data_IF_597924805376
#
_entry.id   IF_597924805376
#
_cell.length_a   1.000
_cell.length_b   1.000
_cell.length_c   1.000
_cell.angle_alpha   90.00
_cell.angle_beta   90.00
_cell.angle_gamma   90.00
#
_symmetry.space_group_name_H-M   'P 1'
#
loop_
_entity.id
_entity.type
_entity.pdbx_description
1 polymer ?
#
# COMPACT_ATOMS: atom_id res chain seq x y z
N UNK A 1 -8.66 -3.94 15.92
CA UNK A 1 -8.37 -4.52 14.70
C UNK A 1 -7.03 -5.46 14.67
N UNK A 2 -7.15 -6.70 13.57
CA UNK A 2 -6.21 -7.63 13.79
C UNK A 2 -5.08 -7.07 12.76
N UNK A 3 -4.04 -7.09 13.28
CA UNK A 3 -2.72 -7.06 12.75
C UNK A 3 -1.81 -8.29 12.27
N UNK A 4 -1.68 -8.16 10.88
CA UNK A 4 -0.47 -8.92 10.35
C UNK A 4 0.76 -8.28 9.65
N UNK A 5 2.02 -8.98 10.14
CA UNK A 5 2.78 -9.23 8.80
C UNK A 5 3.08 -10.14 8.24
N UNK A 6 3.66 -9.71 7.27
CA UNK A 6 4.10 -10.96 6.02
C UNK A 6 5.26 -10.31 5.29
N UNK A 7 6.07 -11.31 5.39
CA UNK A 7 7.90 -11.29 4.82
C UNK A 7 7.87 -12.61 3.39
N UNK A 8 7.93 -11.79 2.35
CA UNK A 8 7.95 -12.43 0.93
C UNK A 8 8.95 -13.72 1.14
N UNK A 9 9.31 -14.60 0.76
CA UNK A 9 10.31 -15.81 0.80
C UNK A 9 11.46 -15.60 -0.39
N UNK A 10 10.74 -14.69 -1.42
CA UNK A 10 11.85 -13.94 -2.60
C UNK A 10 11.15 -13.15 -2.86
N UNK A 11 11.57 -12.24 -4.37
CA UNK A 11 10.13 -11.16 -4.72
C UNK A 11 9.11 -11.54 -4.83
N UNK A 12 8.27 -10.43 -4.99
CA UNK A 12 6.91 -10.10 -5.29
C UNK A 12 6.66 -8.84 -6.42
N UNK A 13 5.46 -9.17 -7.13
CA UNK A 13 5.12 -9.20 -8.37
C UNK A 13 3.98 -8.65 -8.22
N UNK A 14 3.50 -7.23 -9.01
CA UNK A 14 2.39 -6.70 -8.84
C UNK A 14 2.07 -6.07 -10.17
N UNK A 15 1.26 -6.61 -10.69
CA UNK A 15 0.70 -6.56 -12.47
C UNK A 15 0.46 -4.80 -12.43
N UNK A 16 0.53 -3.79 -13.32
CA UNK A 16 0.10 -2.80 -13.54
C UNK A 16 -0.69 -3.06 -14.32
N UNK A 17 -2.00 -1.46 -14.60
CA UNK A 17 -3.13 -1.77 -15.48
C UNK A 17 -2.67 -1.73 -17.24
N UNK A 18 -1.12 -1.49 -17.29
CA UNK A 18 -0.99 -1.68 -19.03
C UNK A 18 -0.63 -3.18 -19.27
N UNK A 19 -1.38 -2.79 -20.59
CA UNK A 19 -1.60 -4.41 -21.35
C UNK A 19 0.09 -4.70 -21.70
N UNK A 20 0.08 -6.26 -21.66
CA UNK A 20 1.76 -6.87 -21.72
C UNK A 20 0.88 -7.50 -23.35
N UNK A 21 1.32 -6.51 -24.20
CA UNK A 21 1.11 -7.74 -25.59
C UNK A 21 2.46 -8.18 -25.73
N UNK A 22 2.51 -9.61 -26.12
CA UNK A 22 4.09 -10.55 -26.76
C UNK A 22 4.93 -9.62 -27.64
N UNK A 23 5.96 -9.27 -27.37
CA UNK A 23 6.95 -8.12 -28.22
C UNK A 23 6.79 -6.64 -28.58
N UNK A 24 6.08 -6.36 -27.34
CA UNK A 24 6.49 -4.60 -27.13
C UNK A 24 7.25 -4.73 -26.38
N UNK A 25 8.17 -3.39 -26.09
CA UNK A 25 9.39 -2.91 -24.75
C UNK A 25 8.35 -3.04 -23.39
N UNK A 26 8.54 -4.02 -22.83
CA UNK A 26 7.87 -4.20 -21.55
C UNK A 26 9.03 -4.39 -20.18
N UNK A 27 9.09 -2.62 -20.34
CA UNK A 27 9.29 -2.40 -18.80
C UNK A 27 7.66 -2.34 -18.00
N UNK A 28 6.96 -3.22 -17.82
CA UNK A 28 6.04 -3.14 -16.81
C UNK A 28 6.54 -2.64 -15.32
N UNK A 29 5.84 -1.38 -15.23
CA UNK A 29 6.21 -0.74 -13.95
C UNK A 29 5.46 -1.38 -12.48
N UNK A 30 6.40 -1.99 -11.64
CA UNK A 30 5.30 -2.51 -10.44
C UNK A 30 4.62 -1.68 -9.58
N UNK A 31 3.53 -1.83 -9.46
CA UNK A 31 2.44 -1.22 -8.58
C UNK A 31 3.10 -1.47 -6.99
N UNK A 32 3.92 -0.93 -6.10
CA UNK A 32 4.39 -1.19 -4.85
C UNK A 32 4.39 0.01 -4.27
N UNK A 33 4.21 0.20 -2.84
CA UNK A 33 2.99 -0.89 -1.95
C UNK A 33 2.00 -1.58 -3.24
N UNK A 34 1.49 -3.05 -2.73
CA UNK A 34 0.68 -3.88 -3.16
C UNK A 34 -0.39 -2.78 -2.73
N UNK A 35 -1.53 -2.79 -3.83
CA UNK A 35 -2.94 -2.25 -3.33
C UNK A 35 -3.36 -2.99 -2.50
N UNK A 36 -4.74 -2.68 -1.55
CA UNK A 36 -5.52 -3.34 -0.81
C UNK A 36 -6.51 -4.11 -1.44
N UNK A 37 -6.86 -4.02 -2.72
CA UNK A 37 -6.90 -5.09 -3.50
C UNK A 37 -6.44 -6.20 -3.30
N UNK A 38 -5.30 -6.19 -3.77
CA UNK A 38 -4.56 -7.38 -3.93
C UNK A 38 -4.57 -7.97 -2.84
N UNK A 39 -4.00 -7.90 -1.61
CA UNK A 39 -4.31 -7.76 -0.38
C UNK A 39 -5.52 -8.47 -0.14
N UNK A 40 -6.48 -8.01 -0.09
CA UNK A 40 -7.88 -8.80 0.16
C UNK A 40 -8.64 -10.11 -0.70
N UNK A 41 -7.85 -10.02 -2.05
CA UNK A 41 -8.06 -11.48 -3.13
C UNK A 41 -6.79 -12.52 -2.58
N UNK A 42 -5.56 -11.99 -2.24
CA UNK A 42 -4.65 -12.82 -0.97
C UNK A 42 -5.45 -13.39 -0.06
N UNK A 43 -5.67 -12.51 1.02
CA UNK A 43 -6.90 -13.25 2.12
C UNK A 43 -7.83 -13.69 2.20
N UNK A 44 -8.80 -13.65 0.57
CA UNK A 44 -9.80 -14.81 0.62
C UNK A 44 -9.32 -15.87 -0.14
N UNK A 45 -8.57 -16.05 -0.86
CA UNK A 45 -7.75 -17.26 -1.11
C UNK A 45 -7.28 -17.78 -0.21
N UNK A 46 -6.18 -17.11 0.74
CA UNK A 46 -6.34 -17.80 1.98
C UNK A 46 -7.30 -18.62 2.59
N UNK A 47 -8.28 -17.79 2.89
CA UNK A 47 -9.42 -18.33 3.84
C UNK A 47 -9.46 -19.38 2.87
N UNK A 48 -10.15 -19.34 2.10
CA UNK A 48 -10.35 -20.65 1.49
C UNK A 48 -9.69 -21.88 1.51
N UNK A 49 -8.26 -21.47 1.26
CA UNK A 49 -7.28 -22.77 0.96
C UNK A 49 -7.23 -23.45 2.46
N UNK A 50 -7.45 -22.70 3.55
CA UNK A 50 -7.13 -23.20 5.00
C UNK A 50 -8.71 -23.53 5.77
N UNK A 51 -9.84 -23.65 5.19
CA UNK A 51 -10.72 -24.11 5.13
C UNK A 51 -11.16 -25.01 4.10
N UNK A 52 -10.10 -25.31 3.46
CA UNK A 52 -10.15 -26.66 2.42
C UNK A 52 -11.60 -26.69 1.54
N UNK A 53 -11.82 -25.15 1.45
CA UNK A 53 -12.76 -24.95 0.09
C UNK A 53 -12.48 -24.71 -1.42
N UNK A 54 -12.82 -25.57 -2.18
CA UNK A 54 -12.84 -25.53 -3.70
C UNK A 54 -13.02 -24.35 -4.18
N UNK A 55 -12.30 -24.17 -5.47
CA UNK A 55 -12.94 -22.85 -6.28
C UNK A 55 -14.38 -22.94 -7.01
N UNK A 56 -14.68 -23.99 -7.22
CA UNK A 56 -15.66 -24.26 -7.87
C UNK A 56 -16.83 -24.37 -6.63
N UNK A 57 -16.37 -24.64 -5.44
CA UNK A 57 -17.61 -24.58 -4.51
C UNK A 57 -18.07 -22.74 -4.39
N UNK A 58 -16.58 -22.19 -4.23
CA UNK A 58 -16.58 -20.54 -3.97
C UNK A 58 -17.46 -20.15 -5.05
N UNK A 59 -17.16 -20.60 -6.30
CA UNK A 59 -17.84 -19.59 -7.17
C UNK A 59 -19.45 -19.82 -7.41
N UNK A 60 -19.72 -21.15 -7.02
CA UNK A 60 -21.46 -21.85 -6.88
C UNK A 60 -22.07 -21.09 -5.88
N UNK A 61 -21.18 -20.38 -4.92
CA UNK A 61 -21.65 -20.10 -3.88
C UNK A 61 -22.41 -20.97 -2.61
N UNK A 62 -21.65 -22.34 -3.06
CA UNK A 62 -21.53 -23.42 -1.75
C UNK A 62 -20.69 -23.56 -0.96
N UNK A 63 -21.15 -22.66 -0.04
CA UNK A 63 -20.19 -22.44 1.33
C UNK A 63 -21.14 -21.78 2.14
N UNK A 64 -20.60 -22.36 3.65
CA UNK A 64 -21.40 -22.00 5.15
C UNK A 64 -21.60 -20.21 4.54
N UNK A 65 -23.04 -19.82 4.97
CA UNK A 65 -23.09 -18.50 5.22
C UNK A 65 -22.41 -17.23 5.79
N UNK A 66 -22.22 -17.72 7.47
CA UNK A 66 -20.98 -17.14 8.23
C UNK A 66 -19.44 -16.76 7.27
N UNK A 67 -19.16 -17.41 6.61
CA UNK A 67 -18.21 -17.82 5.78
C UNK A 67 -18.07 -16.71 4.74
N UNK A 68 -19.32 -16.84 3.80
CA UNK A 68 -19.80 -16.06 2.82
C UNK A 68 -19.99 -14.71 3.08
N UNK A 69 -20.28 -14.17 4.44
CA UNK A 69 -20.37 -12.60 4.68
C UNK A 69 -19.20 -12.15 5.09
N UNK A 70 -18.06 -12.87 5.39
CA UNK A 70 -16.55 -12.55 5.79
C UNK A 70 -16.00 -12.31 4.33
N UNK A 71 -16.28 -13.20 3.43
CA UNK A 71 -15.31 -13.10 2.08
C UNK A 71 -15.60 -12.68 0.79
N UNK A 72 -16.79 -12.16 1.23
CA UNK A 72 -18.07 -12.11 -0.06
C UNK A 72 -17.54 -13.04 -0.87
N UNK A 73 -19.25 -12.71 -2.06
CA UNK A 73 -19.51 -13.38 -3.38
C UNK A 73 -17.60 -13.00 -4.19
N UNK A 74 -17.35 -13.73 -5.13
CA UNK A 74 -16.36 -14.17 -5.64
C UNK A 74 -16.13 -12.34 -6.54
N UNK A 75 -17.20 -11.77 -7.04
CA UNK A 75 -17.44 -10.90 -8.26
C UNK A 75 -17.61 -9.32 -7.15
N UNK A 76 -17.96 -9.83 -5.66
CA UNK A 76 -18.63 -8.77 -5.25
C UNK A 76 -17.41 -7.85 -4.10
N UNK A 77 -17.49 -7.25 -2.90
CA UNK A 77 -16.62 -6.43 -1.69
C UNK A 77 -16.09 -7.81 -1.14
N UNK A 78 -15.52 -7.93 -0.10
CA UNK A 78 -15.28 -8.53 0.76
C UNK A 78 -15.81 -8.22 1.55
N UNK A 79 -16.42 -8.84 3.27
CA UNK A 79 -17.19 -8.54 4.18
C UNK A 79 -16.08 -7.77 4.96
N UNK A 80 -14.44 -7.80 4.87
CA UNK A 80 -13.71 -7.26 6.09
C UNK A 80 -13.29 -5.86 4.46
N UNK A 81 -12.85 -4.84 5.78
CA UNK A 81 -11.90 -3.56 5.15
C UNK A 81 -10.16 -4.15 5.45
N UNK A 82 -9.37 -3.52 4.70
CA UNK A 82 -7.92 -3.53 5.06
C UNK A 82 -7.26 -2.05 5.41
N UNK A 83 -6.38 -1.82 6.62
CA UNK A 83 -5.65 -0.83 6.22
C UNK A 83 -4.20 -1.39 6.34
N UNK A 84 -3.62 -0.77 4.92
CA UNK A 84 -1.94 -0.77 4.61
C UNK A 84 -2.21 -1.11 3.16
N UNK A 85 -1.10 -1.28 2.70
CA UNK A 85 0.33 -1.69 3.63
C UNK A 85 1.23 -0.81 4.03
N UNK A 86 1.68 -1.02 5.33
CA UNK A 86 2.54 -0.50 5.84
C UNK A 86 4.10 -0.78 5.94
N UNK A 87 5.30 -0.23 6.25
CA UNK A 87 5.91 -1.17 6.29
C UNK A 87 6.75 -1.19 7.87
N UNK A 88 6.94 -2.33 8.38
CA UNK A 88 8.33 -2.69 9.15
C UNK A 88 9.62 -2.71 8.96
N UNK A 89 10.54 -1.71 9.54
CA UNK A 89 11.69 -2.01 9.03
C UNK A 89 12.67 -1.78 10.64
N UNK A 90 13.41 -3.19 11.02
CA UNK A 90 13.99 -3.66 12.40
C UNK A 90 12.91 -2.80 13.76
N UNK A 91 11.92 -3.34 13.59
CA UNK A 91 10.87 -3.74 14.21
C UNK A 91 10.25 -2.53 14.63
N UNK A 92 10.45 -1.25 13.33
CA UNK A 92 9.54 0.20 13.56
C UNK A 92 8.56 0.53 12.84
N UNK A 93 7.57 0.57 12.67
CA UNK A 93 6.89 0.44 11.71
C UNK A 93 6.82 1.98 10.92
N UNK A 94 6.69 1.87 10.32
CA UNK A 94 6.59 3.17 8.97
C UNK A 94 5.32 3.59 8.45
N UNK A 95 4.76 4.68 8.41
CA UNK A 95 3.50 5.06 7.86
C UNK A 95 3.90 5.87 6.39
N UNK A 96 3.29 6.50 6.01
CA UNK A 96 3.19 7.29 4.84
C UNK A 96 3.45 8.89 5.53
N UNK A 97 4.20 9.81 4.92
CA UNK A 97 4.07 10.63 5.43
C UNK A 97 2.73 11.95 5.15
N UNK A 98 1.90 12.49 5.81
CA UNK A 98 1.13 13.51 5.52
C UNK A 98 1.12 14.49 4.54
N UNK A 99 0.34 14.20 3.74
CA UNK A 99 0.56 15.05 2.20
C UNK A 99 0.87 16.86 2.69
N UNK A 100 0.05 17.37 3.73
CA UNK A 100 -0.06 18.36 4.36
C UNK A 100 0.70 18.83 5.31
N UNK A 101 2.02 17.72 5.34
CA UNK A 101 3.63 18.68 5.97
C UNK A 101 4.33 18.64 4.76
N UNK A 102 5.07 19.37 5.24
CA UNK A 102 5.87 20.40 4.31
C UNK A 102 7.33 20.18 4.51
N UNK A 103 8.86 20.49 4.35
CA UNK A 103 10.37 20.93 4.48
C UNK A 103 10.18 21.90 3.54
N UNK A 104 11.28 22.42 3.74
CA UNK A 104 12.09 23.48 3.27
C UNK A 104 12.96 22.62 2.09
N UNK A 105 13.02 23.08 0.55
CA UNK A 105 13.40 22.17 -0.28
C UNK A 105 15.04 22.08 -0.83
N UNK A 106 15.74 22.90 0.52
CA UNK A 106 16.93 23.01 0.32
C UNK A 106 17.79 21.56 1.39
N UNK A 107 16.84 21.13 2.08
CA UNK A 107 16.79 19.88 2.98
C UNK A 107 16.42 18.33 2.06
N UNK A 108 16.25 18.48 1.09
CA UNK A 108 15.51 17.48 -0.08
C UNK A 108 16.37 16.38 0.41
N UNK A 109 18.20 16.64 0.49
CA UNK A 109 19.09 15.38 0.54
C UNK A 109 19.05 14.96 1.96
N UNK A 110 18.39 15.46 2.96
CA UNK A 110 18.70 15.32 4.96
C UNK A 110 17.98 14.25 4.92
N UNK A 111 18.03 13.28 5.44
CA UNK A 111 17.40 12.06 6.43
C UNK A 111 16.63 12.60 7.49
N UNK A 112 16.99 13.38 7.75
CA UNK A 112 16.16 14.69 8.81
C UNK A 112 16.02 16.25 8.53
N UNK A 113 14.57 16.24 8.30
CA UNK A 113 14.13 17.12 8.18
C UNK A 113 13.14 18.41 9.20
N UNK A 114 13.24 19.49 9.06
CA UNK A 114 12.18 20.08 9.78
C UNK A 114 10.79 20.16 9.00
N UNK A 115 9.54 20.02 9.50
CA UNK A 115 8.65 19.65 9.47
C UNK A 115 7.51 21.09 10.06
N UNK A 116 6.64 21.74 8.60
CA UNK A 116 6.14 22.67 8.57
C UNK A 116 4.55 22.28 8.34
N UNK A 117 3.52 21.81 9.49
CA UNK A 117 2.60 21.86 8.91
C UNK A 117 1.46 22.56 8.43
N UNK A 118 0.32 22.31 7.65
CA UNK A 118 -0.78 23.28 7.38
C UNK A 118 -1.23 23.69 8.33
N UNK A 119 -2.06 24.44 8.48
CA UNK A 119 -2.56 25.57 9.25
C UNK A 119 -3.80 25.60 8.67
N UNK A 120 -5.12 26.34 9.31
CA UNK A 120 -6.17 26.59 8.90
C UNK A 120 -6.10 28.32 8.71
N UNK A 121 -5.86 28.93 7.33
CA UNK A 121 -6.16 30.61 7.63
C UNK A 121 -7.28 31.13 7.26
N UNK A 122 -7.41 32.08 8.33
CA UNK A 122 -8.98 32.92 7.69
C UNK A 122 -7.87 34.44 8.01
N UNK A 123 -7.81 34.88 6.79
CA UNK A 123 -7.12 35.80 6.08
C UNK A 123 -8.12 36.78 5.38
N UNK A 124 -8.47 37.75 5.19
CA UNK A 124 -9.21 39.24 4.70
C UNK A 124 -8.72 39.36 3.50
N UNK A 125 -7.33 39.24 3.15
CA UNK A 125 -6.17 39.32 2.30
C UNK A 125 -6.34 37.78 1.15
N UNK A 126 -6.89 36.73 1.92
CA UNK A 126 -6.95 35.84 0.53
C UNK A 126 -9.00 36.01 0.34
N UNK A 127 -9.03 35.91 -1.06
CA UNK A 127 -9.95 35.66 -1.81
C UNK A 127 -9.95 33.89 -1.95
N UNK A 128 -11.01 33.13 -1.71
CA UNK A 128 -11.48 31.92 -1.92
C UNK A 128 -12.41 31.40 -2.18
N UNK A 129 -12.62 30.50 -2.71
CA UNK A 129 -14.13 29.67 -2.94
C UNK A 129 -14.54 28.47 -1.85
N UNK A 130 -12.71 28.37 -1.76
CA UNK A 130 -12.89 27.01 -0.48
C UNK A 130 -13.57 27.44 0.81
N UNK A 131 -14.02 27.10 1.56
CA UNK A 131 -14.74 26.94 2.82
C UNK A 131 -13.59 27.45 4.07
N UNK A 132 -12.76 26.07 3.88
CA UNK A 132 -11.80 25.69 4.57
C UNK A 132 -10.38 25.96 3.58
N UNK A 133 -9.77 27.00 3.78
CA UNK A 133 -8.41 27.10 3.53
C UNK A 133 -6.96 27.16 4.29
N UNK A 134 -5.88 25.69 3.94
CA UNK A 134 -5.35 25.29 4.73
C UNK A 134 -4.03 26.05 4.21
N UNK A 135 -2.90 26.28 4.63
CA UNK A 135 -2.11 26.55 4.41
C UNK A 135 -0.18 26.53 5.43
N UNK A 136 0.81 26.78 4.72
CA UNK A 136 2.06 26.16 5.03
C UNK A 136 2.92 27.23 5.04
N UNK A 137 3.73 27.43 5.69
CA UNK A 137 4.97 28.62 5.70
C UNK A 137 5.69 28.42 6.24
N UNK A 138 7.27 28.01 5.43
CA UNK A 138 8.47 27.53 6.01
C UNK A 138 9.63 28.78 6.54
N UNK A 139 10.98 28.22 6.71
CA UNK A 139 11.18 29.53 7.76
C UNK A 139 12.29 30.10 6.04
N UNK A 140 12.84 29.50 5.31
CA UNK A 140 13.31 29.67 3.96
C UNK A 140 12.83 28.97 2.48
N UNK A 141 12.61 29.90 2.02
CA UNK A 141 12.45 29.40 0.43
C UNK A 141 11.64 29.28 0.12
N UNK A 142 11.75 27.82 -0.39
CA UNK A 142 10.31 27.31 -1.64
C UNK A 142 10.38 26.00 -0.60
N UNK A 143 9.16 25.68 -0.50
CA UNK A 143 8.53 24.30 0.50
C UNK A 143 8.49 23.14 -0.38
N UNK A 144 8.63 22.09 -0.09
CA UNK A 144 8.04 20.64 -0.92
C UNK A 144 7.14 20.18 0.19
N UNK A 145 6.46 18.70 -0.80
CA UNK A 145 5.73 18.37 0.63
C UNK A 145 6.37 17.22 1.03
N UNK A 146 6.15 16.42 2.15
CA UNK A 146 6.75 15.28 2.39
C UNK A 146 6.07 14.12 2.10
N UNK A 147 4.95 14.29 1.81
CA UNK A 147 3.81 13.42 1.12
C UNK A 147 4.60 12.42 -0.02
N UNK A 148 4.70 11.36 -0.05
CA UNK A 148 5.01 10.64 -0.59
C UNK A 148 6.46 9.55 -0.30
N UNK A 149 6.81 10.00 0.94
CA UNK A 149 7.68 9.60 1.74
C UNK A 149 7.22 8.88 2.96
N UNK A 150 8.36 8.19 3.98
CA UNK A 150 7.58 7.53 4.76
C UNK A 150 7.91 7.96 6.01
N UNK A 151 7.52 7.81 7.43
CA UNK A 151 7.87 8.30 8.44
C UNK A 151 7.88 7.18 10.03
N UNK A 152 8.39 7.16 10.72
CA UNK A 152 7.92 6.27 11.98
C UNK A 152 6.65 6.80 12.70
N UNK A 153 5.72 5.38 12.92
CA UNK A 153 4.16 5.64 13.30
C UNK A 153 4.70 6.75 14.78
N UNK A 154 5.91 6.66 15.63
CA UNK A 154 6.14 7.55 16.92
C UNK A 154 5.78 8.93 16.25
N UNK A 155 6.95 9.21 14.91
CA UNK A 155 6.95 10.65 14.64
C UNK A 155 5.66 10.83 13.54
N UNK A 156 4.92 10.49 13.48
CA UNK A 156 3.41 11.09 13.32
C UNK A 156 2.19 11.70 14.15
N UNK A 157 3.13 11.12 15.64
CA UNK A 157 2.67 11.85 16.95
C UNK A 157 3.46 12.93 17.66
N UNK A 158 4.53 13.21 17.18
CA UNK A 158 5.36 13.62 17.69
C UNK A 158 5.43 15.00 17.74
N UNK A 159 5.83 16.00 18.75
CA UNK A 159 5.65 17.51 18.76
C UNK A 159 6.60 17.62 18.55
N UNK A 160 7.82 17.13 18.52
CA UNK A 160 8.73 17.29 17.65
C UNK A 160 8.94 17.85 16.03
N UNK A 161 9.72 19.06 15.63
CA UNK A 161 9.60 19.37 14.19
C UNK A 161 10.47 18.89 13.33
N UNK A 162 11.55 18.25 13.83
CA UNK A 162 12.79 17.53 13.13
C UNK A 162 12.40 16.06 13.41
N UNK A 163 12.03 15.61 12.25
CA UNK A 163 11.86 13.81 11.97
C UNK A 163 12.40 13.45 10.82
N UNK A 164 12.83 12.36 11.45
CA UNK A 164 13.47 11.31 10.33
C UNK A 164 12.75 10.96 9.43
N UNK A 165 12.63 11.08 8.29
CA UNK A 165 11.96 10.13 6.80
C UNK A 165 12.95 9.14 5.93
N UNK A 166 12.15 8.71 5.26
CA UNK A 166 12.70 7.74 4.35
C UNK A 166 11.82 7.04 2.97
N UNK A 167 12.90 7.74 2.27
CA UNK A 167 12.88 6.79 0.66
C UNK A 167 11.65 5.55 0.75
N UNK A 168 11.01 5.51 -0.48
CA UNK A 168 10.21 3.83 -0.74
C UNK A 168 11.07 2.89 -0.74
N UNK A 169 12.45 3.81 -1.71
CA UNK A 169 13.65 2.71 -1.53
C UNK A 169 14.59 2.01 -0.73
N UNK A 170 13.89 2.75 0.90
CA UNK A 170 14.85 2.40 1.40
C UNK A 170 13.65 0.91 1.96
N UNK A 171 13.01 1.12 1.58
CA UNK A 171 12.19 -0.33 1.80
C UNK A 171 12.36 -1.79 1.35
N UNK A 172 12.19 -1.31 -0.73
CA UNK A 172 12.34 -2.63 -1.27
C UNK A 172 13.73 -1.79 -2.57
N UNK A 173 13.81 -2.92 -3.33
CA UNK A 173 14.61 -2.78 -4.52
C UNK A 173 14.01 -3.25 -5.56
N UNK A 174 14.04 -2.52 -6.92
CA UNK A 174 13.48 -3.47 -8.27
C UNK A 174 14.72 -4.17 -9.14
N UNK A 175 13.86 -5.16 -8.60
CA UNK A 175 14.78 -6.28 -9.68
C UNK A 175 14.32 -7.05 -11.28
N UNK A 176 15.37 -6.40 -12.08
CA UNK A 176 14.39 -7.00 -13.49
C UNK A 176 14.81 -8.12 -13.71
N UNK A 177 13.85 -9.13 -13.93
CA UNK A 177 13.81 -10.53 -14.26
C UNK A 177 13.11 -10.80 -15.81
N UNK A 178 14.28 -12.02 -16.77
CA UNK A 178 13.77 -11.89 -17.65
C UNK A 178 13.36 -13.66 -18.09
N UNK A 179 12.39 -13.76 -18.55
CA UNK A 179 11.93 -14.92 -19.23
C UNK A 179 11.52 -15.25 -20.66
N UNK A 180 12.19 -16.44 -20.67
CA UNK A 180 11.76 -17.08 -22.30
C UNK A 180 10.81 -18.36 -22.26
N UNK A 181 10.00 -18.29 -23.59
CA UNK A 181 9.30 -19.56 -23.13
C UNK A 181 10.55 -20.11 -24.11
N UNK A 182 10.25 -21.83 -23.75
CA UNK A 182 10.70 -22.77 -24.62
C UNK A 182 9.90 -23.75 -25.24
N UNK A 183 10.02 -23.93 -26.59
CA UNK A 183 9.36 -25.30 -27.55
C UNK A 183 10.18 -26.81 -26.33
N UNK A 184 9.09 -27.92 -27.27
CA UNK A 184 9.29 -28.96 -26.98
C UNK A 184 10.64 -29.51 -27.18
N UNK A 185 11.17 -29.47 -28.55
CA UNK A 185 12.98 -29.34 -28.49
C UNK A 185 13.85 -28.34 -27.55
N UNK A 186 13.53 -27.97 -26.38
CA UNK A 186 14.19 -26.94 -25.87
C UNK A 186 14.71 -25.67 -26.51
N UNK A 187 14.19 -25.45 -27.67
CA UNK A 187 14.64 -24.16 -28.47
C UNK A 187 13.69 -22.94 -27.78
N UNK A 188 14.26 -21.79 -27.87
CA UNK A 188 13.42 -20.21 -27.53
C UNK A 188 12.08 -20.18 -28.82
N UNK A 189 11.04 -20.02 -27.84
CA UNK A 189 9.45 -19.61 -28.76
C UNK A 189 9.95 -18.12 -29.32
N UNK A 190 9.52 -17.85 -30.72
CA UNK A 190 9.87 -16.56 -30.95
C UNK A 190 8.30 -15.82 -30.65
N UNK A 191 9.38 -14.80 -30.13
CA UNK A 191 8.42 -13.30 -29.56
C UNK A 191 8.06 -13.46 -28.24
N UNK A 192 8.64 -14.45 -27.11
CA UNK A 192 8.28 -15.16 -25.90
C UNK A 192 9.43 -14.43 -25.45
N UNK A 193 9.73 -13.58 -25.33
CA UNK A 193 10.64 -13.10 -24.21
C UNK A 193 9.92 -11.56 -23.45
N UNK A 194 10.19 -12.15 -21.85
CA UNK A 194 9.02 -11.08 -20.89
C UNK A 194 10.16 -10.95 -20.28
N UNK A 195 9.71 -9.09 -19.95
CA UNK A 195 10.53 -9.04 -18.77
C UNK A 195 9.72 -8.20 -17.82
N UNK A 196 9.90 -8.67 -16.59
CA UNK A 196 9.23 -7.98 -15.77
C UNK A 196 10.02 -7.34 -14.16
N UNK A 197 9.42 -6.33 -13.83
CA UNK A 197 10.11 -5.28 -12.55
C UNK A 197 9.38 -6.28 -11.51
N UNK A 198 10.24 -6.78 -11.05
CA UNK A 198 9.86 -7.24 -9.08
C UNK A 198 10.32 -6.45 -8.08
N UNK A 199 9.44 -6.56 -7.25
CA UNK A 199 9.55 -6.00 -5.84
C UNK A 199 10.30 -6.52 -5.02
N UNK A 200 11.63 -6.43 -4.46
CA UNK A 200 12.40 -7.49 -3.73
C UNK A 200 12.32 -6.29 -2.18
N UNK A 201 11.49 -6.93 -0.83
CA UNK A 201 11.91 -6.04 0.01
C UNK A 201 13.63 -6.27 0.47
N UNK A 202 13.84 -4.91 1.22
CA UNK A 202 15.26 -4.54 1.79
C UNK A 202 15.46 -5.55 2.92
N UNK A 203 16.27 -6.06 3.46
CA UNK A 203 16.57 -6.94 4.71
C UNK A 203 15.91 -6.31 5.78
N UNK A 204 15.03 -6.79 6.49
CA UNK A 204 14.79 -6.80 8.11
C UNK A 204 13.46 -6.11 7.43
N UNK A 205 13.11 -6.40 6.33
CA UNK A 205 11.90 -5.47 5.82
C UNK A 205 10.82 -6.16 5.32
N UNK A 206 9.52 -6.01 6.52
CA UNK A 206 8.18 -6.44 6.43
C UNK A 206 7.05 -5.51 6.04
N UNK A 207 6.13 -6.42 5.01
CA UNK A 207 4.83 -5.79 5.27
C UNK A 207 3.73 -5.61 6.12
N UNK A 208 2.86 -5.05 6.26
CA UNK A 208 2.27 -4.57 7.64
C UNK A 208 0.69 -4.61 7.30
N UNK A 209 -0.03 -5.02 7.75
CA UNK A 209 -1.46 -4.46 7.64
C UNK A 209 -2.54 -5.31 8.31
N UNK A 210 -3.39 -4.15 8.49
CA UNK A 210 -4.34 -4.77 9.41
C UNK A 210 -5.98 -4.87 8.92
N UNK A 211 -6.68 -5.96 9.67
CA UNK A 211 -7.78 -6.14 9.05
C UNK A 211 -8.95 -6.24 10.15
N UNK A 212 -10.09 -5.48 9.64
CA UNK A 212 -10.91 -4.63 10.44
C UNK A 212 -12.14 -5.89 11.27
N UNK A 213 -11.77 -7.23 10.78
CA UNK A 213 -12.71 -8.44 11.48
C UNK A 213 -11.86 -9.50 11.15
N UNK A 214 -12.45 -10.21 12.33
CA UNK A 214 -11.55 -11.73 12.40
C UNK A 214 -11.55 -12.38 11.38
N UNK A 215 -10.45 -12.93 10.89
CA UNK A 215 -10.47 -13.58 9.86
C UNK A 215 -10.70 -15.24 10.40
N UNK A 216 -11.60 -16.34 9.81
CA UNK A 216 -10.90 -17.70 10.05
C UNK A 216 -9.81 -18.50 9.51
N UNK A 217 -8.77 -17.84 9.97
CA UNK A 217 -7.35 -18.32 9.26
C UNK A 217 -6.49 -18.59 10.03
N UNK A 218 -5.40 -19.24 10.61
CA UNK A 218 -4.57 -19.52 11.44
C UNK A 218 -3.76 -17.66 11.45
N UNK A 219 -3.43 -18.12 12.83
CA UNK A 219 -2.56 -16.90 13.59
C UNK A 219 -1.16 -16.86 12.26
N UNK A 220 -0.56 -17.81 12.06
CA UNK A 220 0.45 -17.25 11.07
C UNK A 220 0.06 -18.77 10.03
N UNK A 221 1.14 -18.57 8.94
CA UNK A 221 0.98 -19.37 7.83
C UNK A 221 1.40 -19.07 6.39
N UNK A 222 1.76 -19.91 5.02
CA UNK A 222 1.68 -18.91 3.82
C UNK A 222 0.24 -18.00 3.11
N UNK A 223 1.21 -16.70 2.57
CA UNK A 223 0.32 -16.43 1.94
C UNK A 223 0.74 -16.15 0.66
N UNK A 224 -0.29 -16.39 -0.24
CA UNK A 224 0.50 -15.86 -1.89
C UNK A 224 0.11 -14.69 -1.94
N UNK A 225 0.28 -13.36 -2.52
CA UNK A 225 0.77 -12.35 -2.49
C UNK A 225 1.50 -11.84 -4.26
N UNK A 226 0.60 -11.05 -4.95
CA UNK A 226 0.76 -10.70 -6.19
C UNK A 226 1.10 -11.67 -7.15
N UNK A 227 1.33 -11.44 -8.69
CA UNK A 227 1.23 -12.40 -9.69
C UNK A 227 2.41 -13.74 -9.02
N UNK A 228 2.80 -14.51 -10.70
CA UNK A 228 3.95 -15.73 -10.65
C UNK A 228 3.52 -16.49 -9.35
N UNK A 229 2.45 -17.10 -8.29
CA UNK A 229 2.29 -17.72 -7.09
C UNK A 229 3.13 -17.10 -6.72
N UNK A 230 3.85 -15.60 -6.28
CA UNK A 230 4.72 -15.43 -5.27
C UNK A 230 3.85 -15.93 -3.78
N UNK A 231 5.24 -15.93 -3.04
CA UNK A 231 4.03 -16.36 -1.57
C UNK A 231 5.11 -15.59 -0.70
N UNK A 232 4.60 -16.07 0.98
CA UNK A 232 5.55 -15.73 1.85
C UNK A 232 5.05 -16.26 3.18
N UNK A 233 5.69 -16.21 4.21
CA UNK A 233 4.78 -16.64 6.05
C UNK A 233 4.59 -14.70 6.21
N UNK A 234 3.03 -15.18 6.73
CA UNK A 234 2.52 -14.20 7.57
C UNK A 234 2.15 -14.59 8.77
N UNK A 235 2.21 -13.74 9.89
CA UNK A 235 1.83 -13.93 11.22
C UNK A 235 0.81 -12.89 11.72
N UNK A 236 0.10 -13.04 12.79
CA UNK A 236 -0.35 -12.45 13.74
C UNK A 236 0.33 -11.37 14.87
N UNK A 237 0.57 -9.92 14.41
CA UNK A 237 0.81 -9.31 15.14
C UNK A 237 0.24 -8.48 16.40
N UNK A 238 1.24 -7.77 17.73
CA UNK A 238 0.51 -7.22 18.44
C UNK A 238 -0.21 -6.13 17.95
N UNK A 239 -1.20 -5.41 18.44
CA UNK A 239 -2.54 -4.42 17.75
C UNK A 239 -1.32 -3.22 17.70
N UNK A 240 -1.27 -2.54 16.56
CA UNK A 240 -0.75 -1.07 16.43
C UNK A 240 -1.71 -0.34 17.09
N UNK A 241 -0.81 0.77 17.77
CA UNK A 241 -1.93 1.65 18.35
C UNK A 241 -1.78 2.73 17.48
N UNK A 242 -2.61 3.32 16.93
CA UNK A 242 -2.55 4.57 16.55
C UNK A 242 -3.90 5.11 17.31
N UNK A 243 -2.55 6.46 17.54
CA UNK A 243 -3.43 7.15 18.73
C UNK A 243 -4.49 8.10 18.42
N UNK A 244 -6.02 7.64 18.78
CA UNK A 244 -7.22 7.58 18.85
C UNK A 244 -7.49 9.61 18.79
N UNK A 245 -6.25 10.23 18.48
CA UNK A 245 -7.04 11.53 18.76
C UNK A 245 -8.06 12.22 18.46
N UNK A 246 -8.90 13.16 18.85
CA UNK A 246 -10.19 13.87 18.08
C UNK A 246 -9.06 15.01 17.46
N UNK A 247 -8.92 14.80 16.23
CA UNK A 247 -8.61 15.59 15.47
C UNK A 247 -9.23 15.85 14.55
N UNK A 248 -9.87 17.07 13.50
CA UNK A 248 -10.57 17.56 12.98
C UNK A 248 -10.18 17.21 11.24
N UNK A 249 -8.68 16.50 10.99
CA UNK A 249 -8.20 16.04 9.90
C UNK A 249 -7.57 14.81 10.07
N UNK A 250 -8.07 13.92 9.62
CA UNK A 250 -7.88 12.36 9.41
C UNK A 250 -6.69 12.14 7.85
N UNK A 251 -5.96 11.18 8.75
CA UNK A 251 -5.41 11.02 7.07
C UNK A 251 -5.58 9.15 6.93
N UNK A 252 -5.55 9.02 5.56
CA UNK A 252 -5.68 7.78 5.27
C UNK A 252 -4.33 7.18 4.50
N UNK A 253 -4.26 5.99 5.50
CA UNK A 253 -3.57 5.31 5.73
C UNK A 253 -3.36 4.31 4.30
N UNK A 254 -4.60 4.11 3.95
CA UNK A 254 -4.19 3.35 2.19
C UNK A 254 -4.85 4.23 1.26
N UNK A 255 -4.51 3.83 0.02
CA UNK A 255 -5.34 4.50 -0.98
C UNK A 255 -7.24 4.47 -0.56
N UNK A 256 -7.36 5.42 -0.81
CA UNK A 256 -9.12 6.06 -1.19
C UNK A 256 -9.53 6.03 -2.14
N UNK A 257 -10.69 5.49 -2.65
CA UNK A 257 -11.34 5.86 -3.96
C UNK A 257 -11.75 7.35 -3.84
N UNK A 258 -11.87 8.06 -4.98
CA UNK A 258 -11.91 9.66 -5.18
C UNK A 258 -13.19 9.52 -5.75
N UNK A 259 -14.53 9.34 -4.98
CA UNK A 259 -15.29 9.67 -4.88
C UNK A 259 -16.15 10.86 -4.79
N UNK A 260 -17.36 11.85 -5.09
CA UNK A 260 -17.50 13.07 -4.61
C UNK A 260 -17.36 13.25 -3.47
N UNK A 261 -17.43 12.65 -2.66
CA UNK A 261 -17.54 12.71 -1.12
C UNK A 261 -16.47 13.09 -0.07
N UNK A 262 -15.42 11.97 -1.03
CA UNK A 262 -14.27 12.13 -0.82
C UNK A 262 -13.22 13.63 -0.87
N UNK A 263 -13.77 13.73 -2.44
CA UNK A 263 -13.07 14.88 -2.94
C UNK A 263 -13.75 16.25 -2.57
N UNK A 264 -14.88 16.14 -2.08
CA UNK A 264 -14.94 17.20 -1.19
C UNK A 264 -14.57 17.96 -0.10
N UNK A 265 -14.20 16.48 1.12
CA UNK A 265 -13.42 16.31 1.79
C UNK A 265 -12.07 16.71 1.97
N UNK A 266 -11.32 16.41 1.01
CA UNK A 266 -10.10 16.35 1.16
C UNK A 266 -9.32 17.60 1.07
N UNK A 267 -8.36 17.46 2.12
CA UNK A 267 -7.17 18.67 2.44
C UNK A 267 -5.89 18.81 1.67
N UNK A 268 -5.37 17.57 1.38
CA UNK A 268 -4.13 17.29 1.18
C UNK A 268 -4.20 15.93 0.19
N UNK A 269 -4.09 15.57 -0.92
CA UNK A 269 -3.56 14.07 -1.31
C UNK A 269 -2.62 14.47 -2.11
N UNK A 270 -1.78 12.84 -2.70
CA UNK A 270 -0.66 12.91 -3.43
C UNK A 270 -1.46 12.91 -5.56
N UNK A 271 -0.50 11.84 -6.28
CA UNK A 271 -1.17 11.61 -7.22
C UNK A 271 -2.33 11.16 -7.45
N UNK A 272 -3.44 11.64 -8.28
CA UNK A 272 -4.26 10.25 -8.43
C UNK A 272 -3.91 9.22 -9.25
N UNK A 273 -4.26 8.06 -8.81
CA UNK A 273 -3.97 6.85 -9.72
C UNK A 273 -4.99 6.00 -10.03
N UNK A 274 -5.35 5.78 -11.31
CA UNK A 274 -6.13 4.76 -12.10
C UNK A 274 -5.84 3.75 -11.63
N UNK A 275 -6.82 2.72 -11.19
CA UNK A 275 -6.63 1.36 -10.56
C UNK A 275 -7.32 0.79 -11.45
N UNK A 276 -6.62 -0.27 -12.68
CA UNK A 276 -7.51 -0.81 -13.38
C UNK A 276 -6.58 -2.09 -13.53
N UNK A 277 -7.10 -3.30 -13.89
CA UNK A 277 -6.36 -4.71 -14.19
C UNK A 277 -7.52 -6.11 -13.22
N UNK A 278 -7.46 -6.97 -13.58
CA UNK A 278 -7.52 -8.31 -12.96
C UNK A 278 -7.16 -9.07 -11.59
#
# INVERSE_FOLDING_TARGET
MNWYSFEPADTLFFRGAEPMNIGENHTATANFPPPVRTLKGALRTTILKQNKISIDQYYDNNIDGELLEIIGQADKKAGFSIIGPLFELDKIIYVPAPYSWFFDKDDEKKDKVKIYKCALINSPLIKTSLKKFFWAKGEQGELETLGGKWISLNNLYSQNNIIPRKEIDGFYSVEQRTGIALAGNRSVRPHHLYSFSHARLNKNVKLIFGVDKDLPISDSGILKLGAEQRFGLYSKIPDIDFNNSSSSLFMSISQAAGTEQANESIVATGKIQYQGGW
#
